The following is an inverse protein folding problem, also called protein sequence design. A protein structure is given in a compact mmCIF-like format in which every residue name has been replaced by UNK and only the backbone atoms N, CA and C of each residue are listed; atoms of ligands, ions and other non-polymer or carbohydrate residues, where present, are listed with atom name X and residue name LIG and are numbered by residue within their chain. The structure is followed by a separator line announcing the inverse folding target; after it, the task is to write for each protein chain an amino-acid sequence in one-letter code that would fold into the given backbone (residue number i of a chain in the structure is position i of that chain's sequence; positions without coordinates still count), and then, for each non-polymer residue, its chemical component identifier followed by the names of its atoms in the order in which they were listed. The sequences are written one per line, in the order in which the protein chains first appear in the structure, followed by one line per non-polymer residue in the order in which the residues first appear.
data_IF_382792498376
#
_entry.id   IF_382792498376
#
_cell.length_a   1.000
_cell.length_b   1.000
_cell.length_c   1.000
_cell.angle_alpha   90.00
_cell.angle_beta   90.00
_cell.angle_gamma   90.00
#
_symmetry.space_group_name_H-M   'P 1'
#
loop_
_entity.id
_entity.type
_entity.pdbx_description
1 polymer ?
#
# COMPACT_ATOMS: atom_id res chain seq x y z
N UNK A 1 -18.52 1.58 13.76
CA UNK A 1 -19.03 1.30 12.39
C UNK A 1 -18.65 2.16 11.27
N UNK A 2 -17.54 1.31 10.73
CA UNK A 2 -16.84 2.27 9.37
C UNK A 2 -18.38 2.46 8.36
N UNK A 3 -18.75 3.56 7.84
CA UNK A 3 -19.63 3.71 7.44
C UNK A 3 -19.05 2.99 5.99
N UNK A 4 -19.56 1.92 5.54
CA UNK A 4 -19.18 1.39 4.13
C UNK A 4 -19.19 2.34 2.61
N UNK A 5 -18.33 2.81 2.28
CA UNK A 5 -18.35 4.13 1.04
C UNK A 5 -19.48 3.76 -0.39
N UNK A 6 -20.28 4.69 -0.55
CA UNK A 6 -21.53 4.34 -1.32
C UNK A 6 -21.05 4.19 -2.82
N UNK A 7 -21.37 2.75 -2.94
CA UNK A 7 -21.31 2.96 -4.46
C UNK A 7 -22.03 3.39 -4.82
N UNK A 8 -21.32 3.79 -6.40
CA UNK A 8 -22.20 4.33 -7.33
C UNK A 8 -22.88 3.51 -8.01
N UNK A 9 -24.28 4.02 -7.97
CA UNK A 9 -25.58 3.02 -8.90
C UNK A 9 -25.84 3.36 -10.34
N UNK A 10 -24.71 2.93 -10.88
CA UNK A 10 -24.75 1.97 -11.74
C UNK A 10 -25.73 0.37 -11.70
N UNK A 11 -26.65 0.29 -12.45
CA UNK A 11 -27.61 -1.29 -11.92
C UNK A 11 -26.64 -2.40 -12.52
N UNK A 12 -27.36 -3.50 -11.31
CA UNK A 12 -26.66 -4.34 -11.59
C UNK A 12 -26.38 -5.39 -13.24
N UNK A 13 -24.69 -5.22 -13.50
CA UNK A 13 -24.71 -5.81 -14.67
C UNK A 13 -24.72 -7.55 -14.39
N UNK A 14 -25.61 -8.37 -14.96
CA UNK A 14 -25.40 -9.95 -14.54
C UNK A 14 -23.70 -9.95 -14.24
N UNK A 15 -23.13 -10.33 -13.26
CA UNK A 15 -22.30 -10.88 -13.47
C UNK A 15 -22.36 -12.51 -13.61
N UNK A 16 -21.29 -12.82 -14.99
CA UNK A 16 -21.48 -14.64 -14.89
C UNK A 16 -21.07 -15.02 -13.86
N UNK A 17 -21.68 -16.44 -13.63
CA UNK A 17 -21.59 -17.24 -12.29
C UNK A 17 -20.05 -17.73 -13.03
N UNK A 18 -18.86 -17.96 -11.96
CA UNK A 18 -17.65 -18.13 -12.13
C UNK A 18 -17.57 -19.55 -12.62
N UNK A 19 -17.15 -19.87 -13.58
CA UNK A 19 -16.38 -21.13 -13.93
C UNK A 19 -15.41 -21.91 -13.01
N UNK A 20 -16.02 -22.53 -11.73
CA UNK A 20 -15.24 -23.17 -10.55
C UNK A 20 -14.87 -24.07 -11.41
N UNK A 21 -13.09 -24.41 -11.19
CA UNK A 21 -12.26 -25.97 -11.66
C UNK A 21 -12.68 -26.77 -10.49
N UNK A 22 -12.79 -28.27 -11.18
CA UNK A 22 -12.91 -29.39 -10.63
C UNK A 22 -12.37 -29.52 -9.20
N UNK A 23 -12.33 -30.14 -8.21
CA UNK A 23 -11.36 -30.30 -6.43
C UNK A 23 -10.61 -30.71 -7.22
N UNK A 24 -10.14 -31.90 -8.27
CA UNK A 24 -9.15 -32.47 -8.22
C UNK A 24 -8.53 -31.04 -9.21
N UNK A 25 -8.79 -30.69 -10.52
CA UNK A 25 -7.77 -29.57 -10.88
C UNK A 25 -7.20 -28.63 -10.10
N UNK A 26 -8.04 -28.19 -9.03
CA UNK A 26 -7.82 -26.99 -7.97
C UNK A 26 -6.68 -27.71 -7.31
N UNK A 27 -6.75 -28.59 -6.84
CA UNK A 27 -5.80 -29.00 -6.48
C UNK A 27 -4.17 -29.45 -6.60
N UNK A 28 -4.50 -29.98 -7.87
CA UNK A 28 -3.43 -30.31 -9.12
C UNK A 28 -2.89 -28.76 -9.43
N UNK A 29 -3.28 -27.63 -9.32
CA UNK A 29 -2.84 -25.99 -9.47
C UNK A 29 -2.32 -25.75 -8.19
N UNK A 30 -2.67 -26.08 -7.45
CA UNK A 30 -1.98 -25.89 -5.73
C UNK A 30 -0.86 -26.56 -5.53
N UNK A 31 -0.67 -27.82 -5.78
CA UNK A 31 0.33 -28.62 -5.69
C UNK A 31 1.87 -28.25 -6.78
N UNK A 32 1.01 -27.64 -7.78
CA UNK A 32 2.12 -27.56 -8.74
C UNK A 32 2.71 -25.95 -8.29
N UNK A 33 1.87 -24.73 -7.36
CA UNK A 33 2.21 -23.82 -7.38
C UNK A 33 3.21 -23.90 -6.71
N UNK A 34 4.61 -22.88 -6.68
CA UNK A 34 5.98 -23.00 -6.05
C UNK A 34 5.33 -22.18 -4.88
N UNK A 35 4.92 -20.64 -5.37
CA UNK A 35 4.95 -19.70 -4.08
C UNK A 35 3.67 -20.55 -3.23
N UNK A 36 2.51 -20.91 -3.46
CA UNK A 36 1.83 -21.59 -2.36
C UNK A 36 2.79 -22.73 -1.27
N UNK A 37 3.10 -23.28 -2.32
CA UNK A 37 4.52 -24.50 -1.45
C UNK A 37 5.01 -23.74 -0.34
N UNK A 38 5.50 -22.37 -0.51
CA UNK A 38 6.19 -21.65 0.01
C UNK A 38 5.77 -20.90 1.43
N UNK A 39 4.33 -20.57 0.69
CA UNK A 39 3.01 -20.58 1.84
C UNK A 39 2.68 -21.24 2.76
N UNK A 40 2.68 -22.49 2.68
CA UNK A 40 1.82 -23.60 3.46
C UNK A 40 3.35 -24.53 4.46
N UNK A 41 4.61 -24.24 4.12
CA UNK A 41 5.62 -24.83 4.45
C UNK A 41 5.56 -25.49 5.82
N UNK A 42 4.95 -24.46 7.10
CA UNK A 42 5.46 -24.41 7.94
C UNK A 42 3.30 -25.06 8.87
N UNK A 43 2.44 -25.07 7.73
CA UNK A 43 1.07 -25.20 7.66
C UNK A 43 1.13 -26.46 7.86
N UNK A 44 0.26 -26.94 9.37
CA UNK A 44 -0.82 -28.36 9.24
C UNK A 44 -2.23 -28.04 9.46
N UNK A 45 -2.82 -28.38 8.51
CA UNK A 45 -4.41 -27.69 8.63
C UNK A 45 -5.18 -28.05 7.21
N UNK A 46 -5.81 -26.82 6.68
CA UNK A 46 -6.25 -26.90 5.43
C UNK A 46 -6.94 -25.65 5.16
N UNK A 47 -7.60 -25.73 3.93
CA UNK A 47 -8.25 -24.83 3.48
C UNK A 47 -9.45 -25.44 2.63
N UNK A 48 -10.58 -24.70 3.20
CA UNK A 48 -11.97 -24.95 2.74
C UNK A 48 -12.63 -23.81 1.96
N UNK A 49 -12.98 -23.66 0.41
CA UNK A 49 -13.64 -22.68 0.01
C UNK A 49 -14.56 -22.93 -0.01
N UNK A 50 -16.22 -22.04 0.34
CA UNK A 50 -17.80 -22.20 0.08
C UNK A 50 -17.55 -21.18 -0.96
N UNK A 51 -18.28 -21.35 -2.38
CA UNK A 51 -18.55 -20.94 -3.22
C UNK A 51 -19.87 -21.56 -4.07
N UNK A 52 -21.00 -20.60 -3.16
CA UNK A 52 -22.44 -21.02 -3.36
C UNK A 52 -22.33 -22.41 -2.47
N UNK A 53 -22.60 -23.29 -3.60
CA UNK A 53 -23.04 -24.40 -3.20
C UNK A 53 -22.41 -25.47 -3.17
N UNK A 54 -21.12 -25.18 -3.61
CA UNK A 54 -19.32 -25.32 -4.30
C UNK A 54 -18.86 -25.76 -3.24
N UNK A 55 -17.91 -26.81 -3.16
CA UNK A 55 -16.82 -26.59 -2.00
C UNK A 55 -15.46 -27.68 -2.50
N UNK A 56 -14.70 -26.46 -2.40
CA UNK A 56 -13.47 -26.81 -2.77
C UNK A 56 -12.22 -26.69 -1.65
N UNK A 57 -11.49 -27.30 -1.36
CA UNK A 57 -9.89 -27.58 -0.95
C UNK A 57 -8.60 -28.33 -0.86
N UNK A 58 -7.98 -28.20 0.06
CA UNK A 58 -6.97 -29.29 0.37
C UNK A 58 -6.90 -29.32 1.55
N UNK A 59 -6.27 -30.29 2.20
CA UNK A 59 -5.24 -30.46 3.38
C UNK A 59 -3.85 -30.07 3.30
N UNK A 60 -3.55 -30.06 4.35
CA UNK A 60 -1.75 -29.56 4.23
C UNK A 60 -1.10 -30.31 6.00
N UNK A 61 -0.56 -31.22 5.40
CA UNK A 61 0.52 -32.09 6.64
C UNK A 61 2.07 -31.61 6.17
N UNK A 62 2.40 -30.86 7.24
CA UNK A 62 4.02 -30.83 7.45
C UNK A 62 4.10 -29.31 6.30
N UNK A 63 3.08 -28.95 5.66
CA UNK A 63 3.67 -28.13 4.58
C UNK A 63 3.32 -28.85 3.24
N UNK A 64 2.95 -30.04 3.19
CA UNK A 64 2.54 -30.72 1.93
C UNK A 64 1.32 -30.54 1.77
N UNK A 65 0.54 -30.27 0.66
CA UNK A 65 -0.59 -30.31 -0.15
C UNK A 65 -1.29 -31.75 -0.43
N UNK A 66 -2.20 -31.60 0.03
CA UNK A 66 -2.71 -33.05 -0.24
C UNK A 66 -4.27 -33.06 -0.37
N UNK A 67 -5.08 -33.76 -1.22
CA UNK A 67 -6.14 -34.26 -1.94
C UNK A 67 -7.52 -34.22 -0.73
N UNK A 68 -8.65 -33.41 -0.63
CA UNK A 68 -9.75 -34.20 0.77
C UNK A 68 -9.90 -32.57 1.04
N UNK A 69 -11.27 -32.14 1.00
CA UNK A 69 -11.63 -31.10 2.02
C UNK A 69 -11.84 -31.43 3.29
N UNK A 70 -10.98 -30.70 3.89
CA UNK A 70 -10.74 -30.76 5.48
C UNK A 70 -12.00 -30.95 5.89
N UNK A 71 -12.58 -31.14 7.18
CA UNK A 71 -13.61 -30.61 8.31
C UNK A 71 -13.01 -29.44 8.73
N UNK A 72 -14.35 -28.59 9.24
CA UNK A 72 -14.32 -27.19 9.81
C UNK A 72 -12.99 -27.50 11.28
N UNK A 73 -12.42 -26.82 11.86
CA UNK A 73 -11.35 -27.05 13.00
C UNK A 73 -10.52 -26.23 13.37
N UNK A 74 -9.84 -26.55 14.13
CA UNK A 74 -8.39 -26.36 14.59
C UNK A 74 -7.31 -26.67 13.14
N UNK A 75 -6.85 -25.62 12.89
CA UNK A 75 -5.57 -25.24 11.77
C UNK A 75 -6.23 -25.29 10.55
N UNK A 76 -7.54 -24.99 10.58
CA UNK A 76 -8.43 -25.21 8.93
C UNK A 76 -8.78 -23.62 8.92
N UNK A 77 -8.45 -23.21 7.67
CA UNK A 77 -8.93 -21.72 7.35
C UNK A 77 -10.32 -22.18 6.44
N UNK A 78 -11.61 -21.49 6.67
CA UNK A 78 -12.69 -21.44 5.94
C UNK A 78 -13.13 -19.75 5.28
N UNK A 79 -13.49 -20.28 4.17
CA UNK A 79 -14.01 -19.00 3.62
C UNK A 79 -15.20 -19.06 2.85
N UNK A 80 -16.54 -18.60 3.09
CA UNK A 80 -17.00 -18.99 2.67
C UNK A 80 -18.03 -17.89 1.62
N UNK A 81 -19.30 -18.03 0.55
CA UNK A 81 -20.38 -16.96 0.16
C UNK A 81 -21.20 -17.60 -0.89
N UNK A 82 -22.22 -16.60 -0.97
CA UNK A 82 -22.82 -16.70 -2.43
C UNK A 82 -21.76 -16.54 -3.97
N UNK A 83 -22.45 -17.45 -4.47
CA UNK A 83 -21.57 -17.25 -5.98
C UNK A 83 -21.00 -15.80 -6.55
N UNK A 84 -22.19 -15.21 -6.59
CA UNK A 84 -21.89 -13.76 -6.95
C UNK A 84 -21.10 -13.04 -6.17
N UNK A 85 -20.70 -13.63 -4.49
CA UNK A 85 -19.54 -12.64 -4.07
C UNK A 85 -18.22 -13.37 -4.64
N UNK A 86 -18.09 -14.20 -4.98
CA UNK A 86 -16.65 -14.75 -5.42
C UNK A 86 -16.45 -14.28 -6.89
N UNK A 87 -17.48 -14.13 -7.61
CA UNK A 87 -17.30 -13.73 -9.34
C UNK A 87 -16.59 -12.64 -10.03
N UNK A 88 -16.49 -11.26 -8.78
CA UNK A 88 -15.53 -10.28 -9.42
C UNK A 88 -14.04 -10.84 -8.71
N UNK A 89 -13.66 -11.70 -7.53
CA UNK A 89 -12.19 -12.14 -7.13
C UNK A 89 -11.73 -12.73 -8.40
N UNK A 90 -12.92 -13.52 -9.14
CA UNK A 90 -12.26 -14.42 -10.44
C UNK A 90 -12.43 -13.72 -11.85
N UNK A 91 -12.59 -12.45 -12.04
CA UNK A 91 -13.08 -11.59 -12.89
C UNK A 91 -11.36 -11.72 -13.66
N UNK A 92 -11.41 -11.22 -15.06
CA UNK A 92 -10.03 -10.80 -15.31
C UNK A 92 -9.92 -9.74 -16.54
N UNK A 93 -9.18 -8.55 -16.12
CA UNK A 93 -9.09 -8.61 -14.62
C UNK A 93 -10.14 -8.04 -13.57
N UNK A 94 -9.46 -8.54 -12.32
CA UNK A 94 -10.86 -8.37 -11.29
C UNK A 94 -10.82 -7.17 -11.10
N UNK A 95 -12.24 -6.41 -11.02
CA UNK A 95 -12.56 -4.93 -10.53
C UNK A 95 -12.09 -4.51 -9.12
N UNK A 96 -11.70 -2.92 -9.37
CA UNK A 96 -11.66 -2.42 -8.27
C UNK A 96 -12.28 -3.17 -7.01
N UNK A 97 -11.64 -3.83 -5.82
CA UNK A 97 -11.79 -3.84 -4.67
C UNK A 97 -12.21 -5.15 -4.19
N UNK A 98 -12.12 -6.29 -5.62
CA UNK A 98 -12.26 -7.22 -5.69
C UNK A 98 -11.35 -8.71 -4.90
N UNK A 99 -10.58 -7.79 -4.10
CA UNK A 99 -9.68 -8.75 -3.50
C UNK A 99 -9.60 -9.78 -2.28
N UNK A 100 -9.33 -10.81 -2.00
CA UNK A 100 -9.83 -11.71 -0.92
C UNK A 100 -9.62 -10.75 0.21
N UNK A 101 -8.30 -10.32 0.90
CA UNK A 101 -8.48 -9.76 1.71
C UNK A 101 -9.05 -8.18 2.09
N UNK A 102 -9.71 -7.65 1.08
CA UNK A 102 -10.64 -6.63 1.28
C UNK A 102 -12.35 -7.46 1.66
N UNK A 103 -12.33 -8.35 0.67
CA UNK A 103 -13.84 -8.99 0.93
C UNK A 103 -14.10 -9.66 2.15
N UNK A 104 -12.74 -9.91 2.68
CA UNK A 104 -12.73 -11.33 4.28
C UNK A 104 -12.78 -10.16 5.10
N UNK A 105 -11.60 -8.91 5.22
CA UNK A 105 -11.76 -8.08 6.30
C UNK A 105 -12.16 -6.75 6.16
N UNK A 106 -12.17 -6.33 4.70
CA UNK A 106 -13.49 -4.79 4.99
C UNK A 106 -14.82 -4.85 4.35
N UNK A 107 -14.96 -6.10 3.52
CA UNK A 107 -16.23 -5.92 3.07
C UNK A 107 -17.77 -6.04 3.26
N UNK A 108 -17.73 -6.18 4.75
CA UNK A 108 -19.00 -5.87 5.67
C UNK A 108 -20.29 -6.81 5.54
N UNK A 109 -21.08 -6.54 5.42
CA UNK A 109 -22.51 -7.74 4.88
C UNK A 109 -22.19 -7.66 3.04
N UNK A 110 -21.47 -7.19 2.55
CA UNK A 110 -21.22 -7.55 1.09
C UNK A 110 -20.04 -8.18 0.86
N UNK A 111 -18.97 -8.98 2.16
CA UNK A 111 -17.82 -9.48 2.34
C UNK A 111 -18.25 -10.93 2.32
N UNK A 112 -17.11 -12.11 2.75
CA UNK A 112 -16.82 -12.98 2.23
C UNK A 112 -17.14 -13.69 3.93
N UNK A 113 -17.66 -14.40 4.29
CA UNK A 113 -17.81 -15.08 5.57
C UNK A 113 -16.36 -16.07 6.24
N UNK A 114 -15.66 -15.93 7.26
CA UNK A 114 -14.17 -16.83 7.48
C UNK A 114 -14.60 -17.40 8.29
N UNK A 115 -16.11 -17.85 9.43
CA UNK A 115 -16.48 -18.26 10.49
C UNK A 115 -16.15 -19.68 10.07
N UNK A 116 -15.86 -20.66 10.65
CA UNK A 116 -15.23 -20.06 12.16
C UNK A 116 -13.59 -20.40 11.83
N UNK A 117 -13.32 -20.22 11.23
CA UNK A 117 -11.76 -20.11 11.18
C UNK A 117 -11.24 -18.78 12.58
N UNK A 118 -10.55 -19.16 13.19
CA UNK A 118 -9.51 -18.43 13.98
C UNK A 118 -8.83 -16.97 13.66
N UNK A 119 -9.32 -15.97 13.94
CA UNK A 119 -8.96 -14.58 13.27
C UNK A 119 -6.81 -15.25 13.27
N UNK A 120 -6.06 -15.25 14.13
CA UNK A 120 -5.08 -15.58 14.12
C UNK A 120 -4.35 -16.62 13.54
N UNK A 121 -5.07 -17.41 12.96
CA UNK A 121 -4.72 -18.57 12.06
C UNK A 121 -5.09 -18.20 10.74
N UNK A 122 -6.21 -17.28 10.50
CA UNK A 122 -6.22 -16.41 9.53
C UNK A 122 -5.10 -15.69 8.41
N UNK A 123 -4.44 -14.52 9.50
CA UNK A 123 -3.35 -13.42 9.66
C UNK A 123 -2.03 -14.75 9.46
N UNK A 124 -2.09 -15.68 9.98
CA UNK A 124 -0.63 -16.23 9.99
C UNK A 124 -0.22 -17.03 8.65
N UNK A 125 -1.47 -17.43 8.03
CA UNK A 125 -1.48 -18.18 6.55
C UNK A 125 -2.38 -17.71 5.73
N UNK A 126 -2.65 -16.21 5.69
CA UNK A 126 -3.22 -15.48 4.69
C UNK A 126 -2.80 -15.42 3.49
N UNK A 127 -1.40 -15.22 3.13
CA UNK A 127 -0.66 -15.39 2.41
C UNK A 127 -1.28 -16.67 1.44
N UNK A 128 -1.19 -18.20 2.11
CA UNK A 128 -1.56 -19.35 1.15
C UNK A 128 -3.19 -19.01 0.91
N UNK A 129 -3.85 -18.65 1.67
CA UNK A 129 -5.73 -18.59 1.26
C UNK A 129 -5.56 -17.85 0.32
N UNK A 130 -4.76 -16.51 0.17
CA UNK A 130 -5.16 -15.65 -1.09
C UNK A 130 -4.32 -16.16 -2.23
N UNK A 131 -3.07 -16.83 -2.09
CA UNK A 131 -2.39 -17.58 -3.33
C UNK A 131 -3.14 -18.75 -4.06
N UNK A 132 -3.80 -19.61 -2.88
CA UNK A 132 -4.76 -20.59 -3.69
C UNK A 132 -6.44 -19.74 -4.50
N UNK A 133 -6.70 -19.13 -4.01
CA UNK A 133 -8.04 -18.38 -4.75
C UNK A 133 -7.11 -17.77 -5.82
N UNK A 134 -6.12 -16.80 -6.10
CA UNK A 134 -5.70 -16.66 -7.41
C UNK A 134 -5.51 -17.93 -8.44
N UNK A 135 -5.60 -19.56 -7.43
CA UNK A 135 -5.66 -19.97 -8.14
C UNK A 135 -6.54 -20.65 -8.78
N UNK A 136 -8.02 -20.40 -8.31
CA UNK A 136 -9.05 -20.71 -9.00
C UNK A 136 -9.34 -19.94 -10.08
N UNK A 137 -8.42 -18.77 -10.50
CA UNK A 137 -8.73 -17.93 -11.58
C UNK A 137 -8.57 -19.06 -12.98
N UNK A 138 -8.76 -18.78 -14.07
CA UNK A 138 -8.71 -19.04 -15.43
C UNK A 138 -7.56 -19.32 -15.68
N UNK A 139 -6.65 -20.48 -16.16
CA UNK A 139 -5.11 -20.34 -16.33
C UNK A 139 -5.10 -19.52 -17.41
N UNK A 140 -5.69 -19.46 -18.25
CA UNK A 140 -5.51 -18.69 -19.71
C UNK A 140 -5.60 -17.21 -19.14
N UNK A 141 -6.09 -16.54 -18.02
CA UNK A 141 -5.92 -15.62 -17.97
C UNK A 141 -4.53 -14.99 -18.22
N UNK A 142 -4.56 -13.37 -19.03
CA UNK A 142 -3.25 -12.58 -19.91
C UNK A 142 -2.61 -12.69 -18.04
N UNK A 143 -1.22 -13.26 -18.72
CA UNK A 143 0.07 -13.02 -17.71
C UNK A 143 -0.10 -11.48 -17.23
N UNK A 144 0.52 -11.33 -16.05
CA UNK A 144 0.71 -9.80 -15.56
C UNK A 144 1.76 -9.74 -16.89
N UNK A 145 1.66 -7.56 -17.40
CA UNK A 145 2.93 -7.30 -18.38
C UNK A 145 4.35 -7.46 -17.87
N UNK A 146 5.08 -7.79 -18.47
CA UNK A 146 6.71 -8.30 -17.84
C UNK A 146 6.83 -6.74 -17.67
N UNK A 147 7.64 -6.53 -16.54
CA UNK A 147 8.61 -5.39 -16.62
C UNK A 147 9.28 -5.04 -17.59
N UNK A 148 9.27 -3.57 -17.83
CA UNK A 148 10.62 -3.47 -18.50
C UNK A 148 11.76 -3.99 -18.50
N UNK A 149 12.61 -4.46 -19.85
CA UNK A 149 14.04 -5.28 -19.67
C UNK A 149 14.84 -4.47 -18.98
N UNK A 150 15.15 -4.78 -17.59
CA UNK A 150 16.63 -3.77 -16.88
C UNK A 150 17.83 -3.73 -18.18
N UNK A 151 18.30 -2.83 -18.17
CA UNK A 151 19.31 -2.61 -19.55
C UNK A 151 20.75 -3.60 -19.01
N UNK A 152 21.30 -4.22 -19.96
CA UNK A 152 22.40 -5.54 -20.06
C UNK A 152 23.57 -5.56 -18.88
N UNK A 153 23.83 -6.88 -18.60
CA UNK A 153 24.79 -6.97 -17.51
C UNK A 153 26.79 -6.26 -17.29
N UNK A 154 26.30 -4.77 -17.90
CA UNK A 154 27.62 -4.26 -17.79
C UNK A 154 27.43 -3.20 -16.32
N UNK A 155 28.24 -3.95 -15.41
CA UNK A 155 28.74 -3.45 -14.52
C UNK A 155 28.35 -1.49 -14.65
N UNK A 156 27.98 -0.96 -13.91
CA UNK A 156 27.60 0.23 -13.95
C UNK A 156 27.17 1.14 -12.48
N UNK A 157 27.20 2.52 -12.39
CA UNK A 157 26.63 2.74 -11.28
C UNK A 157 25.33 3.72 -11.45
N UNK A 158 24.86 3.26 -10.54
CA UNK A 158 23.24 4.33 -10.47
C UNK A 158 23.66 5.41 -10.05
N UNK A 159 22.35 6.20 -10.26
CA UNK A 159 22.77 7.56 -10.03
C UNK A 159 22.52 8.19 -8.97
N UNK A 160 21.62 7.12 -8.07
CA UNK A 160 21.16 7.87 -6.54
C UNK A 160 22.61 7.64 -5.37
N UNK A 161 22.74 9.06 -4.98
CA UNK A 161 23.45 8.72 -3.49
C UNK A 161 23.37 8.86 -2.37
N UNK A 162 22.82 7.99 -1.50
CA UNK A 162 22.60 7.93 -0.38
C UNK A 162 24.01 8.29 0.61
N UNK A 163 22.73 9.24 1.64
CA UNK A 163 23.75 9.82 2.72
C UNK A 163 22.77 9.94 3.89
N UNK A 164 23.49 10.64 4.93
CA UNK A 164 23.01 10.95 6.54
C UNK A 164 22.77 12.09 6.65
N UNK A 165 21.83 12.71 7.48
CA UNK A 165 22.04 13.91 7.93
C UNK A 165 21.36 14.35 9.44
N UNK A 166 21.37 14.77 10.09
CA UNK A 166 21.23 14.87 11.49
C UNK A 166 20.57 15.86 12.13
N UNK A 167 18.86 15.44 12.58
CA UNK A 167 18.34 16.62 12.73
C UNK A 167 17.84 17.01 14.07
N UNK A 168 17.42 17.90 14.70
CA UNK A 168 16.97 18.03 16.35
C UNK A 168 15.57 18.35 16.04
N UNK A 169 14.70 16.96 16.89
CA UNK A 169 13.03 17.65 16.89
C UNK A 169 12.58 17.25 18.44
N UNK A 170 12.55 18.29 19.24
CA UNK A 170 12.06 18.34 20.14
C UNK A 170 13.27 17.82 21.53
N UNK A 171 14.55 18.51 20.84
CA UNK A 171 15.92 18.46 21.85
C UNK A 171 16.30 16.99 21.37
N UNK A 172 16.24 15.91 20.58
CA UNK A 172 16.50 14.64 20.34
C UNK A 172 16.93 14.76 19.02
N UNK A 173 18.35 14.29 18.71
CA UNK A 173 18.93 14.38 17.88
C UNK A 173 18.63 12.91 16.69
N UNK A 174 18.10 13.01 15.86
CA UNK A 174 17.46 11.77 14.68
C UNK A 174 18.61 12.12 13.76
N UNK A 175 19.28 11.14 13.43
CA UNK A 175 19.87 10.36 12.29
C UNK A 175 19.14 10.02 10.92
N UNK A 176 18.99 10.70 10.01
CA UNK A 176 17.83 10.20 8.94
C UNK A 176 18.70 10.22 7.49
N UNK A 177 18.53 8.74 7.16
CA UNK A 177 19.03 7.98 6.17
C UNK A 177 18.09 9.19 4.84
N UNK A 178 19.10 9.48 3.37
CA UNK A 178 18.17 9.95 2.46
C UNK A 178 18.83 9.31 1.33
N UNK A 179 17.99 9.09 0.35
CA UNK A 179 18.90 9.23 -1.23
C UNK A 179 18.57 9.99 -2.32
N UNK A 180 19.84 11.04 -2.84
CA UNK A 180 19.20 11.85 -3.65
C UNK A 180 19.74 11.57 -5.28
N UNK A 181 19.19 12.30 -6.36
CA UNK A 181 19.69 12.22 -7.57
C UNK A 181 19.00 13.28 -8.34
N UNK A 182 19.68 13.59 -9.41
CA UNK A 182 19.07 15.09 -10.43
C UNK A 182 19.69 16.12 -9.88
N UNK A 183 18.92 17.33 -10.12
CA UNK A 183 19.40 18.67 -9.86
C UNK A 183 17.83 19.73 -9.95
N UNK A 184 18.13 20.56 -9.51
CA UNK A 184 17.00 21.74 -9.61
C UNK A 184 16.55 22.02 -8.60
N UNK A 185 14.67 22.08 -8.77
CA UNK A 185 13.69 21.70 -7.99
C UNK A 185 14.05 20.41 -6.79
N UNK A 186 13.82 21.10 -5.74
CA UNK A 186 13.69 19.95 -4.36
C UNK A 186 12.65 19.79 -4.35
N UNK A 187 13.15 18.38 -4.35
CA UNK A 187 11.57 17.03 -4.81
C UNK A 187 11.39 16.10 -3.16
N UNK A 188 10.80 16.47 -2.11
CA UNK A 188 11.37 15.59 -0.95
C UNK A 188 9.82 14.92 -0.87
N UNK A 189 10.49 13.18 -0.68
CA UNK A 189 9.65 11.87 -0.84
C UNK A 189 9.13 11.52 0.10
N UNK A 190 8.24 11.39 0.48
CA UNK A 190 7.72 10.03 1.64
C UNK A 190 6.99 9.19 1.47
N UNK A 191 7.50 7.78 1.66
CA UNK A 191 7.31 6.61 1.84
C UNK A 191 5.49 6.32 2.65
N UNK A 192 5.36 5.36 2.22
CA UNK A 192 3.93 4.91 3.02
C UNK A 192 4.55 3.93 4.27
N UNK A 193 3.42 3.53 5.29
CA UNK A 193 3.25 3.40 6.45
C UNK A 193 4.35 1.81 6.25
N UNK A 194 5.16 1.63 7.49
CA UNK A 194 5.91 0.62 7.61
C UNK A 194 7.10 0.33 6.37
N UNK A 195 6.93 1.20 5.35
CA UNK A 195 7.88 1.36 4.41
C UNK A 195 9.42 1.89 4.41
N UNK A 196 10.09 2.32 3.21
CA UNK A 196 11.39 3.01 3.35
C UNK A 196 11.07 3.61 1.93
N UNK A 197 12.21 4.64 1.63
CA UNK A 197 12.52 5.83 0.51
C UNK A 197 12.54 4.86 -0.79
N UNK A 198 13.21 3.89 -0.54
CA UNK A 198 13.22 2.91 -1.56
C UNK A 198 12.34 2.68 -2.73
N UNK A 199 10.84 2.41 -1.74
CA UNK A 199 9.65 2.97 -2.86
C UNK A 199 10.11 4.04 -4.22
N UNK A 200 10.41 4.87 -4.04
CA UNK A 200 10.54 5.65 -5.14
C UNK A 200 11.65 5.61 -6.06
N UNK A 201 12.64 4.35 -5.97
CA UNK A 201 13.69 4.32 -6.70
C UNK A 201 13.50 4.34 -8.71
N UNK A 202 12.52 4.00 -8.28
CA UNK A 202 12.09 3.81 -10.68
C UNK A 202 12.20 5.27 -11.12
N UNK A 203 11.71 6.65 -9.94
CA UNK A 203 11.79 7.93 -10.17
C UNK A 203 12.93 8.65 -10.17
N UNK A 204 14.07 8.00 -9.53
CA UNK A 204 15.46 8.25 -10.39
C UNK A 204 16.21 7.74 -11.32
N UNK A 205 15.28 6.96 -11.78
CA UNK A 205 16.02 6.42 -13.06
C UNK A 205 15.22 7.40 -14.02
N UNK A 206 14.56 8.31 -14.07
CA UNK A 206 13.61 8.87 -15.17
C UNK A 206 14.15 10.32 -15.46
N UNK A 207 14.77 10.51 -16.66
CA UNK A 207 15.53 11.88 -16.89
C UNK A 207 14.66 12.80 -16.93
N UNK A 208 13.13 12.84 -17.56
CA UNK A 208 12.23 13.79 -17.44
C UNK A 208 12.34 14.54 -16.15
N UNK A 209 12.28 13.69 -14.85
CA UNK A 209 12.18 13.81 -13.39
C UNK A 209 13.59 14.70 -13.05
N UNK A 210 14.83 14.31 -13.39
CA UNK A 210 16.02 14.46 -12.79
C UNK A 210 16.82 15.33 -13.81
N UNK A 211 16.34 15.61 -14.44
CA UNK A 211 17.14 16.92 -15.32
C UNK A 211 16.19 18.11 -14.91
N UNK A 212 15.02 18.30 -14.01
CA UNK A 212 14.46 19.32 -13.58
C UNK A 212 13.91 19.62 -11.88
N UNK A 213 14.68 18.75 -11.08
CA UNK A 213 13.85 17.82 -9.65
C UNK A 213 15.26 17.40 -9.33
N UNK A 214 16.01 18.05 -8.16
CA UNK A 214 16.66 17.16 -7.16
C UNK A 214 15.62 16.18 -6.38
N UNK A 215 15.92 15.24 -6.35
CA UNK A 215 14.72 13.85 -6.05
C UNK A 215 15.29 13.59 -4.55
N UNK A 216 14.90 13.77 -3.32
CA UNK A 216 15.42 13.43 -1.88
C UNK A 216 14.28 12.29 -1.74
N UNK A 217 14.63 10.72 -1.40
CA UNK A 217 13.35 10.03 -0.69
C UNK A 217 14.38 9.62 0.49
N UNK A 218 13.74 10.22 1.65
CA UNK A 218 13.88 9.74 3.18
C UNK A 218 13.42 8.75 3.73
N UNK A 219 14.11 8.11 4.76
CA UNK A 219 13.53 7.09 5.70
C UNK A 219 13.18 7.50 7.03
N UNK A 220 11.64 7.83 7.30
CA UNK A 220 11.08 8.46 8.79
C UNK A 220 12.29 7.65 10.10
N UNK A 221 12.48 8.03 10.74
CA UNK A 221 12.62 7.86 12.24
C UNK A 221 12.20 6.55 12.27
N UNK A 222 13.10 5.09 12.47
CA UNK A 222 12.54 3.87 12.61
C UNK A 222 12.37 3.40 11.80
N UNK A 223 12.35 3.44 10.28
CA UNK A 223 12.30 3.14 9.32
C UNK A 223 13.85 2.91 8.55
N UNK A 224 13.72 2.05 7.19
CA UNK A 224 14.75 1.81 7.02
C UNK A 224 16.39 1.40 7.40
N UNK A 225 17.10 2.52 7.25
CA UNK A 225 18.26 3.14 7.19
C UNK A 225 18.16 4.16 8.32
N UNK A 226 17.29 4.69 8.51
CA UNK A 226 17.17 5.67 9.88
C UNK A 226 16.47 4.98 11.34
N UNK A 227 17.75 4.27 11.57
CA UNK A 227 17.30 3.45 12.89
C UNK A 227 17.37 4.39 14.13
N UNK A 228 16.26 3.97 15.35
CA UNK A 228 16.12 4.70 16.75
C UNK A 228 17.24 5.42 16.84
N UNK A 229 16.72 6.94 17.50
CA UNK A 229 18.02 7.73 18.14
C UNK A 229 18.79 7.18 19.32
N UNK A 230 19.68 7.47 19.79
CA UNK A 230 20.74 6.94 20.63
C UNK A 230 20.03 8.08 21.92
N UNK A 231 19.70 7.32 23.15
CA UNK A 231 19.41 8.02 24.31
C UNK A 231 18.31 7.59 24.94
N UNK A 232 16.71 7.73 24.12
CA UNK A 232 15.37 7.58 24.47
C UNK A 232 15.42 6.05 24.45
N UNK A 233 14.90 5.75 25.67
CA UNK A 233 14.84 3.88 25.70
C UNK A 233 13.07 3.64 25.12
N UNK A 234 13.20 3.94 23.45
CA UNK A 234 12.28 3.92 22.62
C UNK A 234 11.60 2.10 22.84
N UNK A 235 12.48 1.22 23.67
CA UNK A 235 11.66 -0.32 23.30
C UNK A 235 11.10 -0.57 24.70
N UNK A 236 10.82 0.84 25.61
CA UNK A 236 9.66 0.55 26.79
C UNK A 236 8.39 1.27 26.88
N UNK A 237 8.52 1.87 25.01
CA UNK A 237 7.34 2.43 24.97
C UNK A 237 6.44 1.68 22.82
N UNK A 238 5.23 1.48 23.63
CA UNK A 238 4.66 1.37 22.02
C UNK A 238 4.95 2.38 21.06
N UNK A 239 5.52 1.72 19.62
CA UNK A 239 5.84 3.09 18.76
C UNK A 239 4.30 3.14 18.51
N UNK A 240 4.25 4.72 18.18
CA UNK A 240 2.74 5.70 17.40
C UNK A 240 3.83 6.48 16.97
N UNK A 241 3.25 6.67 15.58
CA UNK A 241 3.57 8.08 14.83
C UNK A 241 2.30 9.29 15.57
N UNK A 242 2.89 10.15 15.40
CA UNK A 242 1.70 11.07 15.88
C UNK A 242 1.94 12.57 15.39
N UNK A 243 1.47 13.24 14.41
CA UNK A 243 1.15 13.85 13.38
C UNK A 243 1.97 15.13 13.74
N UNK A 244 2.04 15.85 14.93
CA UNK A 244 2.90 16.82 15.27
C UNK A 244 4.26 16.19 15.35
N UNK A 245 5.04 14.84 15.32
CA UNK A 245 6.29 14.12 15.25
C UNK A 245 6.29 13.94 13.74
N UNK A 246 5.09 13.98 12.96
CA UNK A 246 5.42 13.70 11.88
C UNK A 246 5.68 14.41 10.52
N UNK A 247 4.62 15.50 10.89
CA UNK A 247 5.06 16.91 10.28
C UNK A 247 6.44 17.61 10.93
N UNK A 248 7.08 17.39 11.35
CA UNK A 248 8.33 17.95 12.25
C UNK A 248 9.43 17.36 11.08
N UNK A 249 9.51 16.29 10.37
CA UNK A 249 10.27 15.08 9.72
C UNK A 249 10.73 16.14 8.58
N UNK A 250 9.99 16.38 7.72
CA UNK A 250 10.11 17.33 6.34
C UNK A 250 10.53 17.99 6.14
N UNK A 251 9.85 19.20 7.31
CA UNK A 251 10.26 20.16 7.79
C UNK A 251 11.71 20.44 8.28
N UNK A 252 11.99 19.80 8.86
CA UNK A 252 13.19 19.84 9.85
C UNK A 252 14.43 19.30 8.46
N UNK A 253 14.30 17.93 7.98
CA UNK A 253 14.93 17.65 6.57
C UNK A 253 15.58 18.76 5.48
N UNK A 254 13.97 19.62 5.02
CA UNK A 254 14.49 20.85 4.37
C UNK A 254 14.98 22.12 5.12
N UNK A 255 15.11 22.28 6.24
CA UNK A 255 16.07 23.16 6.68
C UNK A 255 17.75 22.28 7.18
N UNK A 256 18.28 21.63 7.21
CA UNK A 256 19.41 20.81 7.17
C UNK A 256 19.80 20.60 6.22
N UNK A 257 18.73 20.09 5.48
CA UNK A 257 19.50 20.14 3.66
C UNK A 257 19.58 21.37 2.42
N UNK A 258 19.12 22.52 3.71
CA UNK A 258 18.98 24.11 2.71
C UNK A 258 18.12 23.96 1.55
N UNK A 259 17.00 23.26 1.78
CA UNK A 259 16.24 23.24 0.76
C UNK A 259 15.66 24.52 0.78
N UNK A 260 15.81 25.16 -0.95
CA UNK A 260 14.82 26.50 -1.37
C UNK A 260 13.68 25.97 -2.21
N UNK A 261 12.41 26.24 -1.09
CA UNK A 261 10.89 26.50 -1.46
C UNK A 261 10.97 24.90 -2.15
N UNK A 262 10.83 23.98 -1.35
CA UNK A 262 10.86 22.12 -1.91
C UNK A 262 9.64 22.39 -2.27
N UNK A 263 9.22 21.18 -3.29
CA UNK A 263 8.11 20.28 -3.39
C UNK A 263 8.20 19.24 -2.03
N UNK A 264 7.09 18.78 -1.53
CA UNK A 264 6.58 17.37 -1.05
C UNK A 264 5.85 16.58 -1.49
N UNK A 265 6.05 15.85 -1.44
CA UNK A 265 5.13 14.37 -2.43
C UNK A 265 5.10 13.34 -0.96
N UNK A 266 4.25 12.42 -1.35
CA UNK A 266 4.06 11.34 -0.05
C UNK A 266 2.68 10.33 -0.94
N UNK A 267 3.14 9.12 -0.38
CA UNK A 267 2.21 8.39 -0.30
C UNK A 267 1.55 8.06 0.49
N UNK A 268 0.09 7.73 0.61
CA UNK A 268 -0.75 7.19 1.98
C UNK A 268 -0.23 7.86 3.35
N UNK A 269 -0.05 7.54 3.98
CA UNK A 269 0.55 7.88 5.38
C UNK A 269 1.45 9.50 4.45
N UNK A 270 2.23 9.53 3.56
CA UNK A 270 2.49 10.40 2.94
C UNK A 270 1.78 11.19 2.19
N UNK A 271 0.71 10.90 1.71
CA UNK A 271 -0.09 11.69 1.20
C UNK A 271 -1.18 12.48 2.00
N UNK A 272 -1.79 11.60 2.95
CA UNK A 272 -2.19 12.30 4.30
C UNK A 272 -1.31 13.83 5.06
N UNK A 273 0.08 13.26 5.16
CA UNK A 273 1.41 14.22 5.32
C UNK A 273 0.72 15.60 4.85
N UNK A 274 1.16 15.26 3.00
CA UNK A 274 1.03 16.42 2.22
C UNK A 274 -0.18 17.71 2.52
N UNK A 275 -1.22 17.04 2.69
CA UNK A 275 -2.34 17.72 3.10
C UNK A 275 -2.23 18.70 4.28
N UNK A 276 -1.54 17.82 5.57
CA UNK A 276 -1.43 18.03 6.91
C UNK A 276 -0.30 19.20 6.64
N UNK A 277 0.77 19.23 5.92
CA UNK A 277 1.81 19.96 5.40
C UNK A 277 1.30 21.20 4.89
N UNK A 278 0.83 21.16 3.90
CA UNK A 278 -0.11 22.56 3.46
C UNK A 278 -1.06 23.67 4.67
N UNK A 279 -1.71 22.95 5.45
CA UNK A 279 -2.44 23.21 6.54
C UNK A 279 -1.42 24.03 7.36
N UNK A 280 -0.18 23.07 7.90
CA UNK A 280 0.27 23.31 8.72
C UNK A 280 1.70 24.60 8.75
N UNK A 281 2.31 24.07 7.61
CA UNK A 281 3.34 25.06 7.20
C UNK A 281 3.62 25.61 5.30
N UNK A 282 2.31 25.89 5.29
CA UNK A 282 2.38 26.80 3.45
C UNK A 282 3.37 27.70 3.46
N UNK A 283 4.32 27.85 4.60
CA UNK A 283 5.59 29.06 4.04
C UNK A 283 6.72 27.91 3.85
N UNK A 284 6.83 26.54 3.43
CA UNK A 284 8.34 25.62 3.81
C UNK A 284 7.77 25.13 2.59
N UNK A 285 6.84 25.09 1.92
CA UNK A 285 7.12 24.06 0.86
C UNK A 285 6.16 25.22 -0.25
N UNK A 286 6.21 25.25 -1.49
CA UNK A 286 5.93 25.63 -2.74
C UNK A 286 4.48 24.82 -3.19
N UNK A 287 5.16 23.70 -2.97
CA UNK A 287 3.24 22.57 -3.66
C UNK A 287 3.48 21.67 -2.52
N UNK A 288 2.41 20.48 -2.72
CA UNK A 288 2.67 19.81 -1.84
C UNK A 288 1.80 18.47 -3.14
N UNK A 289 1.99 17.34 -3.28
CA UNK A 289 1.61 15.97 -3.91
C UNK A 289 0.85 15.13 -3.36
N UNK A 290 -0.16 15.07 -2.97
CA UNK A 290 -1.07 13.76 -2.29
C UNK A 290 -1.43 12.70 -2.82
N UNK A 291 -0.49 11.75 -2.70
CA UNK A 291 -0.40 10.07 -3.44
C UNK A 291 -1.54 9.46 -2.79
N UNK A 292 -2.53 9.10 -3.24
CA UNK A 292 -3.57 7.98 -2.80
C UNK A 292 -4.10 8.69 -0.87
N UNK A 293 -3.76 9.74 -0.74
CA UNK A 293 -4.65 11.17 0.25
C UNK A 293 -5.98 10.99 0.73
N UNK A 294 -6.25 11.67 1.57
CA UNK A 294 -7.77 11.95 1.72
C UNK A 294 -8.01 12.94 3.24
N UNK A 295 -8.86 13.58 3.41
CA UNK A 295 -9.11 14.50 4.49
C UNK A 295 -9.44 13.72 5.79
N UNK A 296 -9.57 12.47 5.57
CA UNK A 296 -9.95 11.42 6.86
C UNK A 296 -10.29 9.85 6.57
N UNK A 297 -9.18 8.99 6.89
CA UNK A 297 -9.28 7.68 6.43
C UNK A 297 -10.49 6.87 7.09
N UNK A 298 -10.11 7.01 8.72
CA UNK A 298 -10.99 6.59 9.57
C UNK A 298 -10.55 4.54 9.84
N UNK A 299 -11.30 4.04 10.69
CA UNK A 299 -10.57 2.72 11.28
C UNK A 299 -10.84 2.48 12.55
N UNK A 300 -10.99 0.91 12.72
CA UNK A 300 -10.36 0.85 14.32
C UNK A 300 -8.72 0.16 14.16
N UNK A 301 -7.93 0.96 14.51
CA UNK A 301 -7.26 0.82 15.31
C UNK A 301 -6.10 -1.04 15.41
N UNK A 302 -7.41 -0.87 16.65
CA UNK A 302 -7.04 -2.54 17.51
C UNK A 302 -7.10 -3.58 16.46
N UNK A 303 -8.08 -3.52 15.41
CA UNK A 303 -8.20 -4.42 14.70
C UNK A 303 -7.65 -5.30 13.75
N UNK A 304 -6.42 -4.21 13.42
CA UNK A 304 -5.11 -4.38 12.56
C UNK A 304 -3.87 -4.97 13.50
N UNK A 305 -4.22 -4.92 14.82
CA UNK A 305 -3.34 -5.69 15.94
C UNK A 305 -3.13 -7.54 15.49
N UNK A 306 -4.00 -7.94 14.22
CA UNK A 306 -3.64 -9.10 14.04
C UNK A 306 -2.28 -9.10 12.91
N UNK A 307 -2.45 -8.33 12.51
CA UNK A 307 -0.84 -8.36 11.54
C UNK A 307 0.47 -7.94 12.08
N UNK A 308 0.08 -7.42 13.40
CA UNK A 308 1.42 -7.56 14.05
C UNK A 308 1.26 -8.49 15.41
N UNK A 309 1.81 -9.69 15.54
CA UNK A 309 1.99 -10.84 16.39
C UNK A 309 2.96 -11.67 16.40
N UNK A 310 3.47 -11.77 17.34
CA UNK A 310 4.55 -12.98 17.27
C UNK A 310 4.64 -14.37 16.46
N UNK A 311 3.02 -14.82 16.21
CA UNK A 311 2.72 -16.01 15.26
C UNK A 311 2.59 -15.38 13.66
N UNK A 312 2.38 -13.97 13.43
CA UNK A 312 2.26 -13.89 12.18
C UNK A 312 3.63 -12.98 11.86
N UNK A 313 4.17 -13.61 10.47
CA UNK A 313 5.28 -13.06 9.68
C UNK A 313 4.97 -11.68 9.32
N UNK A 314 5.77 -10.57 8.65
CA UNK A 314 5.85 -9.58 8.08
C UNK A 314 5.42 -10.21 6.32
N UNK A 315 5.94 -11.57 6.28
CA UNK A 315 5.28 -11.84 4.78
C UNK A 315 3.43 -11.62 4.31
N UNK A 316 2.76 -11.86 5.63
CA UNK A 316 1.37 -11.90 5.71
C UNK A 316 0.99 -10.24 5.10
N UNK A 317 1.49 -9.75 6.02
CA UNK A 317 1.66 -7.86 5.90
C UNK A 317 1.61 -7.60 4.53
N UNK A 318 2.72 -8.31 3.91
CA UNK A 318 3.81 -8.14 2.50
C UNK A 318 2.69 -8.10 1.64
N UNK A 319 2.05 -9.38 1.91
CA UNK A 319 0.73 -9.91 0.70
C UNK A 319 0.02 -9.00 0.79
N UNK A 320 -0.74 -8.65 1.77
CA UNK A 320 -2.04 -7.55 1.81
C UNK A 320 -1.72 -5.98 1.09
N UNK A 321 -0.06 -5.98 1.24
CA UNK A 321 0.23 -4.86 0.45
C UNK A 321 -0.07 -5.05 -0.89
N UNK A 322 0.59 -6.61 -1.39
CA UNK A 322 0.40 -6.93 -2.74
C UNK A 322 -1.30 -6.70 -3.20
N UNK A 323 -2.21 -7.26 -2.57
CA UNK A 323 -3.59 -6.93 -2.36
C UNK A 323 -4.12 -5.16 -2.54
N UNK A 324 -3.32 -4.38 -2.67
CA UNK A 324 -3.67 -2.61 -3.04
C UNK A 324 -2.95 -2.49 -4.21
N UNK A 325 -2.16 -3.02 -4.83
CA UNK A 325 -1.76 -2.77 -5.94
C UNK A 325 -2.53 -3.00 -7.22
N UNK A 326 -2.54 -2.42 -8.24
CA UNK A 326 -3.16 -2.85 -9.15
C UNK A 326 -3.24 -4.36 -10.01
N UNK A 327 -4.14 -4.79 -10.44
CA UNK A 327 -4.38 -5.97 -10.82
C UNK A 327 -3.67 -6.12 -12.43
N UNK A 328 -3.40 -5.06 -12.89
CA UNK A 328 -2.68 -4.86 -14.20
C UNK A 328 -1.26 -4.12 -14.09
N UNK A 329 -0.78 -4.22 -12.88
CA UNK A 329 0.45 -3.94 -12.60
C UNK A 329 1.55 -4.70 -12.64
N UNK A 330 2.69 -4.46 -13.32
CA UNK A 330 3.69 -6.00 -13.66
C UNK A 330 4.12 -6.25 -12.62
N UNK A 331 4.01 -7.86 -12.64
CA UNK A 331 4.27 -8.33 -11.59
C UNK A 331 5.16 -9.00 -11.04
N UNK A 332 6.20 -8.15 -11.28
CA UNK A 332 7.67 -7.68 -10.66
C UNK A 332 7.83 -6.69 -9.70
N UNK A 333 7.08 -5.94 -10.14
CA UNK A 333 7.11 -4.54 -9.09
C UNK A 333 5.78 -4.81 -8.31
N UNK A 334 4.90 -5.54 -8.20
CA UNK A 334 3.84 -5.70 -7.25
C UNK A 334 4.77 -6.87 -6.12
N UNK A 335 5.61 -7.53 -6.61
CA UNK A 335 6.77 -8.64 -5.67
C UNK A 335 7.95 -7.88 -5.28
N UNK A 336 8.42 -6.84 -5.82
CA UNK A 336 8.64 -5.52 -5.08
C UNK A 336 8.42 -4.82 -4.12
N UNK A 337 7.30 -4.25 -4.01
CA UNK A 337 6.07 -3.52 -3.03
C UNK A 337 6.49 -4.59 -1.72
N UNK A 338 5.80 -6.08 -2.20
CA UNK A 338 5.38 -6.94 -0.69
C UNK A 338 6.95 -7.15 -0.46
N UNK A 339 8.43 -7.10 -1.37
CA UNK A 339 10.20 -7.03 -0.65
C UNK A 339 10.36 -5.72 0.32
N UNK A 340 9.64 -4.81 0.32
CA UNK A 340 10.16 -3.61 0.81
C UNK A 340 9.18 -4.24 2.18
N UNK A 341 7.93 -4.21 2.06
CA UNK A 341 7.15 -4.09 3.53
C UNK A 341 7.53 -5.61 4.05
N UNK A 342 7.95 -6.66 3.46
CA UNK A 342 8.39 -7.75 4.57
C UNK A 342 10.37 -7.56 5.15
N UNK A 343 10.84 -6.42 4.99
CA UNK A 343 11.70 -5.87 5.52
C UNK A 343 11.85 -4.80 6.42
N UNK A 344 10.62 -4.60 6.82
CA UNK A 344 10.90 -3.34 7.57
C UNK A 344 10.22 -3.81 9.22
N UNK A 345 10.85 -3.19 10.17
CA UNK A 345 10.30 -2.76 11.48
C UNK A 345 8.92 -3.37 11.39
N UNK A 346 8.77 -4.61 12.34
CA UNK A 346 7.22 -5.42 12.51
C UNK A 346 6.44 -3.78 12.93
N UNK A 347 6.74 -3.00 14.61
CA UNK A 347 5.84 -2.60 14.74
C UNK A 347 5.93 -1.09 13.66
N UNK A 348 6.52 -0.66 13.15
CA UNK A 348 6.36 0.46 12.33
C UNK A 348 5.14 0.76 11.53
N UNK A 349 4.95 -0.21 11.04
CA UNK A 349 3.62 -0.24 10.45
C UNK A 349 2.77 -0.26 11.00
N UNK A 350 2.27 -0.68 12.18
CA UNK A 350 0.80 -0.59 13.28
C UNK A 350 1.07 0.70 13.37
N UNK A 351 2.17 1.10 13.73
CA UNK A 351 2.42 2.13 14.86
C UNK A 351 2.27 3.60 13.64
N UNK A 352 2.44 3.75 12.46
CA UNK A 352 2.25 4.65 11.35
C UNK A 352 0.96 4.55 11.15
N UNK A 353 0.07 3.76 11.14
CA UNK A 353 -1.20 3.31 11.02
C UNK A 353 -1.89 4.35 11.86
N UNK A 354 -1.38 4.60 13.18
CA UNK A 354 -1.94 5.29 14.30
C UNK A 354 -2.62 6.62 13.72
N UNK A 355 -1.75 7.13 13.42
CA UNK A 355 -1.84 8.90 12.56
C UNK A 355 -2.78 8.41 11.48
N UNK A 356 -2.59 7.67 10.47
CA UNK A 356 -4.05 7.06 9.97
C UNK A 356 -5.08 6.85 9.80
N UNK A 357 -5.37 6.03 10.63
CA UNK A 357 -6.82 5.90 11.20
C UNK A 357 -7.12 6.26 12.41
N UNK A 358 -6.48 7.11 13.32
CA UNK A 358 -7.08 7.19 14.40
C UNK A 358 -6.73 8.63 14.58
N UNK A 359 -5.37 9.29 14.19
CA UNK A 359 -5.19 10.86 14.47
C UNK A 359 -5.30 11.76 13.28
N UNK A 360 -5.67 11.61 12.06
CA UNK A 360 -5.77 12.57 11.48
C UNK A 360 -6.69 12.56 10.49
N UNK A 361 -7.08 13.62 10.84
CA UNK A 361 -8.46 14.01 10.32
C UNK A 361 -8.37 15.41 10.37
N UNK A 362 -8.74 15.46 9.29
CA UNK A 362 -8.76 17.41 8.10
C UNK A 362 -10.31 17.61 7.91
N UNK A 363 -11.58 17.05 7.64
CA UNK A 363 -12.57 17.77 7.17
C UNK A 363 -13.23 18.60 7.84
N UNK A 364 -12.86 19.08 9.11
CA UNK A 364 -13.37 20.33 9.63
C UNK A 364 -12.14 21.36 9.46
N UNK A 365 -11.20 21.10 8.54
CA UNK A 365 -10.26 22.02 8.76
C UNK A 365 -9.62 22.42 7.01
N UNK A 366 -10.28 21.38 6.27
CA UNK A 366 -9.60 21.77 4.87
C UNK A 366 -9.50 23.18 3.97
N UNK A 367 -11.11 23.80 4.40
CA UNK A 367 -11.20 24.94 4.16
C UNK A 367 -10.04 26.14 4.64
N UNK A 368 -9.12 25.97 5.41
CA UNK A 368 -8.61 26.02 5.95
C UNK A 368 -6.74 26.87 5.20
N UNK A 369 -6.69 25.66 4.04
CA UNK A 369 -5.88 25.16 3.35
C UNK A 369 -5.63 26.69 2.78
N UNK A 370 -4.81 27.10 2.53
CA UNK A 370 -4.42 28.25 1.46
C UNK A 370 -3.74 27.85 0.65
N UNK A 371 -4.38 28.00 -0.71
CA UNK A 371 -3.71 27.34 -1.94
C UNK A 371 -3.06 28.10 -2.64
N UNK A 372 -2.93 29.69 -2.43
CA UNK A 372 -2.45 30.98 -2.57
C UNK A 372 -0.99 30.97 -2.24
N UNK A 373 -0.67 29.93 -1.26
CA UNK A 373 0.67 30.13 -0.23
C UNK A 373 1.01 28.85 -0.92
N UNK A 374 0.43 28.29 -0.84
CA UNK A 374 1.58 26.46 -1.34
C UNK A 374 0.15 25.75 -2.29
N UNK A 375 1.11 25.61 -3.64
CA UNK A 375 -0.08 24.35 -4.47
C UNK A 375 -0.39 22.94 -3.71
N UNK A 376 -1.64 22.94 -3.90
CA UNK A 376 -2.34 21.29 -3.79
C UNK A 376 -2.50 20.61 -4.74
N UNK A 377 -1.87 19.39 -4.72
CA UNK A 377 -2.33 18.15 -6.13
C UNK A 377 -2.57 16.68 -5.53
N UNK A 378 -3.79 16.52 -5.52
CA UNK A 378 -4.23 15.32 -5.21
C UNK A 378 -4.17 14.14 -6.60
N UNK A 379 -3.69 13.17 -6.48
CA UNK A 379 -3.72 12.29 -7.17
C UNK A 379 -3.82 10.91 -6.57
N UNK A 380 -5.32 9.90 -7.03
CA UNK A 380 -5.66 8.50 -6.27
C UNK A 380 -6.04 7.53 -7.46
N UNK A 381 -5.36 6.45 -7.38
CA UNK A 381 -5.25 5.32 -7.92
C UNK A 381 -6.97 4.30 -7.85
N UNK A 382 -7.17 4.14 -9.31
CA UNK A 382 -8.86 3.43 -9.64
C UNK A 382 -8.69 2.59 -8.83
N UNK A 383 -7.77 1.58 -8.29
CA UNK A 383 -7.36 0.69 -7.31
C UNK A 383 -7.58 0.66 -6.12
N UNK A 384 -6.71 1.56 -5.64
CA UNK A 384 -6.49 1.83 -4.51
C UNK A 384 -8.22 1.51 -3.52
N UNK A 385 -8.03 1.08 -2.71
CA UNK A 385 -8.90 0.56 -1.60
C UNK A 385 -8.88 1.46 -0.44
N UNK A 386 -7.80 1.52 -0.25
CA UNK A 386 -7.38 2.44 1.12
C UNK A 386 -7.69 4.02 1.32
N UNK A 387 -6.87 4.77 0.05
CA UNK A 387 -7.22 6.46 -0.07
C UNK A 387 -7.93 6.10 -1.12
N UNK A 388 -9.20 5.92 -1.32
CA UNK A 388 -9.98 6.16 -2.69
C UNK A 388 -10.12 6.89 -3.29
N UNK A 389 -10.31 7.04 -4.73
CA UNK A 389 -10.73 8.06 -5.93
C UNK A 389 -12.01 9.04 -5.20
N UNK A 390 -13.05 8.30 -4.39
CA UNK A 390 -13.71 8.69 -3.99
C UNK A 390 -13.53 9.74 -2.68
N UNK A 391 -12.69 9.40 -1.72
CA UNK A 391 -12.09 10.09 -0.83
C UNK A 391 -11.22 11.41 -1.39
N UNK A 392 -10.18 11.23 -2.46
CA UNK A 392 -9.69 12.21 -3.05
C UNK A 392 -9.82 13.42 -3.36
N UNK A 393 -11.62 12.87 -4.23
CA UNK A 393 -11.73 13.83 -4.97
C UNK A 393 -13.37 14.70 -4.13
N UNK A 394 -13.62 13.93 -2.80
CA UNK A 394 -13.76 14.80 -1.79
C UNK A 394 -12.99 15.52 -0.74
N UNK A 395 -11.41 15.63 -0.83
CA UNK A 395 -10.83 16.23 -0.42
C UNK A 395 -10.37 17.69 -1.57
N UNK A 396 -10.66 17.47 -2.67
CA UNK A 396 -10.43 18.43 -3.36
C UNK A 396 -11.68 19.32 -3.73
N UNK A 397 -12.84 18.80 -3.39
CA UNK A 397 -13.95 19.62 -3.52
C UNK A 397 -13.94 20.20 -2.24
N UNK A 398 -13.34 20.33 -0.99
CA UNK A 398 -13.22 20.76 0.07
C UNK A 398 -12.27 21.89 0.69
N UNK A 399 -10.84 22.02 -0.54
CA UNK A 399 -9.79 22.38 -0.61
C UNK A 399 -9.30 23.50 -1.79
N UNK A 400 -10.57 24.79 -1.70
CA UNK A 400 -10.24 25.21 -2.96
C UNK A 400 -9.38 25.76 -3.64
N UNK A 401 -9.05 25.39 -4.81
CA UNK A 401 -7.66 25.48 -5.83
C UNK A 401 -7.03 24.55 -5.66
N UNK A 402 -6.80 23.47 -4.91
CA UNK A 402 -6.60 22.43 -5.10
C UNK A 402 -6.49 21.79 -6.50
N UNK A 403 -5.83 20.78 -7.19
CA UNK A 403 -6.19 20.04 -8.17
C UNK A 403 -6.65 18.56 -7.98
N UNK A 404 -7.17 17.25 -8.84
CA UNK A 404 -7.39 16.01 -8.18
C UNK A 404 -7.21 15.47 -9.73
N UNK A 405 -6.96 14.41 -9.54
CA UNK A 405 -6.08 13.28 -10.91
C UNK A 405 -6.81 12.13 -10.02
N UNK A 406 -7.64 11.53 -10.97
CA UNK A 406 -7.55 9.84 -10.86
C UNK A 406 -6.50 8.95 -11.78
N UNK A 407 -5.99 8.18 -11.00
CA UNK A 407 -5.30 7.51 -12.11
C UNK A 407 -5.41 5.89 -12.52
N UNK A 408 -5.81 5.95 -13.38
CA UNK A 408 -6.38 4.73 -14.01
C UNK A 408 -5.90 3.74 -14.31
N UNK A 409 -5.95 2.22 -13.77
CA UNK A 409 -5.19 1.38 -13.94
C UNK A 409 -3.90 1.69 -12.72
N UNK A 410 -4.12 2.26 -11.69
CA UNK A 410 -3.13 2.08 -10.57
C UNK A 410 -3.52 2.01 -9.41
N UNK A 411 -2.86 1.63 -8.47
CA UNK A 411 -3.04 1.31 -7.33
C UNK A 411 -2.78 1.75 -6.13
N UNK A 412 -2.60 1.27 -4.85
CA UNK A 412 -1.95 2.35 -3.95
C UNK A 412 -0.74 2.57 -3.70
N UNK A 413 0.49 1.98 -4.74
CA UNK A 413 1.53 2.12 -4.82
C UNK A 413 2.21 2.66 -6.38
N UNK A 414 1.23 3.89 -6.73
CA UNK A 414 1.84 4.38 -8.42
C UNK A 414 3.47 4.27 -8.77
N UNK A 415 3.70 4.62 -7.85
CA UNK A 415 5.58 5.43 -7.70
C UNK A 415 6.51 3.55 -7.94
N UNK A 416 6.07 2.53 -7.41
CA UNK A 416 6.50 1.19 -7.33
C UNK A 416 5.78 0.50 -8.12
N UNK A 417 4.49 0.73 -8.21
CA UNK A 417 3.91 -1.02 -8.54
C UNK A 417 3.51 -0.63 -10.26
N UNK A 418 3.93 0.35 -10.72
CA UNK A 418 3.78 0.64 -11.92
C UNK A 418 4.01 2.30 -12.39
N UNK A 419 5.45 2.56 -12.03
CA UNK A 419 5.90 3.60 -12.41
C UNK A 419 5.77 4.21 -13.84
N UNK A 420 5.87 3.45 -14.90
CA UNK A 420 5.88 3.82 -16.86
C UNK A 420 4.44 4.65 -16.61
N UNK A 421 3.39 3.54 -16.25
CA UNK A 421 1.59 4.50 -15.74
C UNK A 421 1.74 5.63 -15.13
N UNK A 422 2.47 5.66 -13.72
CA UNK A 422 2.50 6.52 -13.19
C UNK A 422 3.05 7.91 -13.68
N UNK A 423 3.88 7.62 -14.02
CA UNK A 423 4.67 9.33 -15.18
C UNK A 423 3.89 10.08 -15.95
N UNK A 424 3.02 9.16 -16.17
CA UNK A 424 1.53 9.79 -17.71
C UNK A 424 1.04 10.88 -16.44
N UNK A 425 0.81 10.71 -15.16
CA UNK A 425 0.07 11.29 -14.44
C UNK A 425 0.63 12.32 -13.79
N UNK A 426 2.11 12.27 -13.42
CA UNK A 426 2.86 12.55 -11.99
C UNK A 426 3.08 14.21 -13.24
N UNK A 427 4.27 13.68 -14.49
CA UNK A 427 4.99 14.78 -15.27
C UNK A 427 3.57 16.17 -15.32
N UNK A 428 2.79 16.18 -15.84
CA UNK A 428 1.59 17.18 -15.83
C UNK A 428 1.76 18.27 -14.87
N UNK A 429 1.82 17.24 -13.68
CA UNK A 429 1.82 18.06 -12.25
C UNK A 429 2.97 18.51 -12.16
N UNK A 430 4.33 17.99 -12.47
CA UNK A 430 5.42 18.88 -12.05
C UNK A 430 5.26 19.60 -13.02
N UNK A 431 5.04 19.84 -14.21
CA UNK A 431 5.51 20.83 -15.61
C UNK A 431 4.37 21.76 -14.81
N UNK A 432 3.36 21.87 -13.97
CA UNK A 432 2.86 22.99 -13.22
C UNK A 432 3.28 23.84 -12.00
N UNK A 433 3.66 23.01 -11.25
CA UNK A 433 4.66 22.89 -10.22
C UNK A 433 5.82 23.94 -10.49
N UNK A 434 6.48 23.28 -11.96
CA UNK A 434 7.94 24.05 -12.00
C UNK A 434 7.34 25.35 -12.94
N UNK A 435 6.48 25.67 -13.35
CA UNK A 435 6.12 26.50 -14.17
C UNK A 435 5.90 27.76 -13.05
N UNK A 436 5.19 27.44 -11.80
CA UNK A 436 4.53 28.36 -11.00
C UNK A 436 5.32 29.39 -10.31
#
# INVERSE_FOLDING_TARGET
MVASPSRPTAGPVPVPVPVVPSPEAFVARCRADPELGLAVRHWTGGLRLGIGDTWLGFTVTDGVVSAGLPEPGPGVIQVTGPAERWAPLLASPPPPFAQLAVLVGFGGEAGLDRSPTDPMLYWQYSPAAERAVELLADPSRPAPRPAPAMGGPTPRHDHPVGGYVHIDLGGTDYRIYYEEAGSGIPLLLQHTAGAHGVQYRHLFEEPAITDRFRLIAYDLPYHGKSIPPVGPRWWEQEYRLEGAFLRSVPVGLAAALHLEDPVFMGCSVGGLLALDLALHHPDVFRAVISLEGALHIGGAWEELFGMWSPQVSNHSKARMMEALCSPTAPEAYVKEVAQVYSSGWPPAFLGDLFYYVVEFDLRDRAEEIDTDRVGVHILNGEYDWSGTDALGRAAHEAIAGSTHTTMTGVGHFPMQENPAEFLTYLLPVLDTVAGA
#
